data_IF_169023674291
#
_entry.id   IF_169023674291
#
_cell.length_a   1.000
_cell.length_b   1.000
_cell.length_c   1.000
_cell.angle_alpha   90.00
_cell.angle_beta   90.00
_cell.angle_gamma   90.00
#
_symmetry.space_group_name_H-M   'P 1'
#
loop_
_entity.id
_entity.type
_entity.pdbx_description
1 polymer ?
#
# COMPACT_ATOMS: atom_id res chain seq x y z
N UNK A 1 35.72 13.35 3.29
CA UNK A 1 35.15 13.82 3.80
C UNK A 1 33.56 13.57 3.69
N UNK A 2 32.57 13.01 4.37
CA UNK A 2 31.42 13.03 4.76
C UNK A 2 30.63 14.23 4.68
N UNK A 3 30.21 15.15 3.78
CA UNK A 3 29.09 16.17 4.22
C UNK A 3 28.03 15.55 5.37
N UNK A 4 27.63 15.76 6.36
CA UNK A 4 26.87 15.42 7.08
C UNK A 4 25.42 16.27 6.01
N UNK A 5 24.44 14.58 5.86
CA UNK A 5 23.54 15.07 5.10
C UNK A 5 22.67 16.45 5.90
N UNK A 6 22.28 17.16 5.38
CA UNK A 6 21.46 18.15 6.07
C UNK A 6 19.93 17.49 6.54
N UNK A 7 19.78 17.29 7.46
CA UNK A 7 17.90 17.15 8.22
C UNK A 7 17.17 17.93 7.78
N UNK A 8 16.09 16.99 7.22
CA UNK A 8 15.26 18.04 6.87
C UNK A 8 14.01 17.98 7.73
N UNK A 9 14.02 18.86 8.76
CA UNK A 9 12.90 18.82 9.87
C UNK A 9 11.75 19.73 9.57
N UNK A 10 11.29 18.35 9.18
CA UNK A 10 9.49 18.19 9.29
C UNK A 10 8.96 18.59 10.34
N UNK A 11 7.94 19.39 10.18
CA UNK A 11 7.02 20.17 11.21
C UNK A 11 6.20 18.61 11.87
N UNK A 12 6.29 18.26 12.94
CA UNK A 12 5.38 17.82 13.62
C UNK A 12 3.71 17.25 13.54
N UNK A 13 3.16 18.31 13.52
CA UNK A 13 1.92 17.95 13.90
C UNK A 13 1.48 17.97 12.07
N UNK A 14 2.13 18.02 10.95
CA UNK A 14 2.08 17.56 9.45
C UNK A 14 2.31 16.04 9.51
N UNK A 15 3.05 15.74 9.84
CA UNK A 15 3.74 14.47 10.11
C UNK A 15 2.90 13.55 10.31
N UNK A 16 2.52 13.76 12.09
CA UNK A 16 1.26 13.71 12.68
C UNK A 16 -0.37 13.31 11.88
N UNK A 17 -0.43 14.23 10.91
CA UNK A 17 -1.58 14.22 10.15
C UNK A 17 -1.29 13.11 8.96
N UNK A 18 0.02 13.32 8.15
CA UNK A 18 -0.10 12.04 7.49
C UNK A 18 0.01 10.72 7.88
N UNK A 19 1.01 10.48 9.11
CA UNK A 19 1.00 9.58 9.05
C UNK A 19 -0.54 8.77 9.69
N UNK A 20 -1.40 9.48 10.38
CA UNK A 20 -2.88 9.16 10.80
C UNK A 20 -3.52 8.83 9.54
N UNK A 21 -3.16 9.40 8.15
CA UNK A 21 -4.09 9.25 7.51
C UNK A 21 -3.55 8.18 6.81
N UNK A 22 -2.07 7.74 6.15
CA UNK A 22 -1.64 6.79 5.95
C UNK A 22 -2.11 5.05 6.65
N UNK A 23 -2.20 5.47 8.23
CA UNK A 23 -2.37 4.22 8.65
C UNK A 23 -4.44 3.82 8.83
N UNK A 24 -4.91 5.21 8.51
CA UNK A 24 -6.49 5.00 8.20
C UNK A 24 -6.99 4.02 7.38
N UNK A 25 -5.63 3.95 5.84
CA UNK A 25 -5.68 3.64 4.62
C UNK A 25 -5.12 1.99 4.83
N UNK A 26 -4.46 2.25 5.63
CA UNK A 26 -3.27 0.78 5.74
C UNK A 26 -3.99 -0.18 6.43
N UNK A 27 -3.72 -1.76 5.90
CA UNK A 27 -4.77 -2.91 6.61
C UNK A 27 -3.48 -3.74 6.56
N UNK A 28 -3.46 -4.90 7.49
CA UNK A 28 -2.80 -6.06 7.18
C UNK A 28 -3.43 -7.03 6.42
N UNK A 29 -2.23 -7.63 5.74
CA UNK A 29 -3.69 -8.53 4.80
C UNK A 29 -2.56 -9.69 5.60
N UNK A 30 -3.27 -11.10 5.87
CA UNK A 30 -2.74 -12.45 6.16
C UNK A 30 -3.47 -13.57 5.63
N UNK A 31 -2.57 -14.62 5.60
CA UNK A 31 -2.92 -16.23 5.86
C UNK A 31 -1.81 -16.38 7.04
N UNK A 32 -2.58 -17.73 7.42
CA UNK A 32 -2.12 -18.93 8.40
C UNK A 32 -0.46 -18.63 8.33
N UNK A 33 0.02 -18.53 6.90
CA UNK A 33 1.35 -18.69 6.72
C UNK A 33 2.38 -17.32 6.10
N UNK A 34 1.33 -16.49 5.15
CA UNK A 34 1.87 -14.96 4.81
C UNK A 34 1.12 -14.08 5.60
N UNK A 35 2.16 -12.76 4.71
CA UNK A 35 1.40 -11.67 5.75
C UNK A 35 1.96 -10.81 4.96
N UNK A 36 1.75 -9.77 4.67
CA UNK A 36 1.86 -8.05 3.95
C UNK A 36 1.29 -7.36 4.63
N UNK A 37 1.43 -5.94 4.04
CA UNK A 37 0.83 -4.57 4.36
C UNK A 37 0.15 -4.40 2.60
N UNK A 38 -1.76 -3.89 2.98
CA UNK A 38 -1.90 -3.33 1.97
C UNK A 38 -3.01 -2.24 2.37
N UNK A 39 -3.57 -1.80 1.40
CA UNK A 39 -4.52 -0.69 2.10
C UNK A 39 -5.68 -0.40 0.77
N UNK A 40 -6.92 0.36 1.70
CA UNK A 40 -7.82 0.39 0.86
C UNK A 40 -7.90 1.52 -0.66
N UNK A 41 -7.78 1.21 -1.49
CA UNK A 41 -7.80 2.21 -3.21
C UNK A 41 -8.84 2.55 -3.37
N UNK A 42 -10.12 2.10 -3.39
CA UNK A 42 -11.30 1.99 -3.76
C UNK A 42 -12.17 1.49 -3.17
N UNK A 43 -13.55 2.00 -4.05
CA UNK A 43 -14.85 1.02 -3.14
C UNK A 43 -16.09 1.40 -4.17
N UNK A 44 -16.76 0.16 -4.41
CA UNK A 44 -18.27 0.19 -4.81
C UNK A 44 -19.00 1.24 -4.03
N UNK A 45 -19.36 2.13 -5.05
CA UNK A 45 -20.36 3.22 -4.37
C UNK A 45 -21.76 2.85 -3.86
N UNK A 46 -22.10 2.77 -2.46
CA UNK A 46 -23.04 1.96 -1.51
C UNK A 46 -24.35 2.73 -2.48
N UNK A 47 -25.66 2.51 -1.98
CA UNK A 47 -26.49 2.92 -2.05
C UNK A 47 -27.16 3.58 -1.13
N UNK A 48 -27.49 5.00 -1.71
CA UNK A 48 -27.49 6.23 -0.70
C UNK A 48 -27.90 5.82 0.77
N UNK A 49 -26.51 6.33 1.81
CA UNK A 49 -27.31 6.35 3.29
C UNK A 49 -26.46 5.36 3.86
N UNK A 50 -26.00 4.10 3.01
CA UNK A 50 -25.38 3.04 3.23
C UNK A 50 -23.81 3.23 3.44
N UNK A 51 -23.15 2.31 4.02
CA UNK A 51 -21.57 2.04 4.18
C UNK A 51 -21.57 1.23 2.84
N UNK A 52 -20.03 1.16 1.90
CA UNK A 52 -20.00 0.73 1.34
C UNK A 52 -19.46 -0.85 1.72
N UNK A 53 -19.63 -1.84 1.10
CA UNK A 53 -19.03 -3.31 1.31
C UNK A 53 -18.07 -4.20 0.92
N UNK A 54 -18.38 -3.19 -0.29
CA UNK A 54 -17.14 -3.62 -1.13
C UNK A 54 -15.85 -3.27 -1.92
N UNK A 55 -14.30 -3.34 -1.06
CA UNK A 55 -13.18 -2.67 -1.23
C UNK A 55 -12.57 -2.64 -2.33
N UNK A 56 -11.54 -2.33 -3.50
CA UNK A 56 -10.20 -2.71 -3.71
C UNK A 56 -9.15 -2.69 -2.52
N UNK A 57 -8.43 -3.73 -2.54
CA UNK A 57 -7.04 -3.19 -1.70
C UNK A 57 -6.02 -3.70 -2.17
N UNK A 58 -5.23 -2.45 -2.78
CA UNK A 58 -3.78 -2.49 -3.52
C UNK A 58 -2.49 -2.89 -2.22
N UNK A 59 -1.75 -3.93 -3.10
CA UNK A 59 -0.63 -4.18 -2.59
C UNK A 59 0.60 -4.65 -3.74
N UNK A 60 1.43 -5.11 -2.86
CA UNK A 60 2.53 -5.66 -3.79
C UNK A 60 1.92 -7.25 -4.44
N UNK A 61 2.64 -7.26 -5.58
CA UNK A 61 2.01 -8.81 -6.26
C UNK A 61 3.08 -9.60 -5.84
N UNK A 62 4.24 -9.71 -5.17
CA UNK A 62 4.77 -10.66 -4.21
C UNK A 62 4.49 -11.00 -2.99
N UNK A 63 3.53 -10.33 -2.44
CA UNK A 63 2.92 -10.42 -1.37
C UNK A 63 1.54 -11.47 -1.86
N UNK A 64 0.87 -10.50 -2.45
CA UNK A 64 -0.49 -10.98 -3.20
C UNK A 64 -0.14 -12.70 -3.87
N UNK A 65 0.51 -12.89 -4.32
CA UNK A 65 1.49 -13.87 -4.92
C UNK A 65 1.07 -15.29 -3.58
N UNK A 66 1.14 -15.38 -2.65
CA UNK A 66 0.99 -15.97 -1.43
C UNK A 66 -0.52 -16.22 -1.22
N UNK A 67 -1.12 -15.71 -1.85
CA UNK A 67 -3.01 -16.16 -1.59
C UNK A 67 -3.43 -16.91 -2.69
N UNK A 68 -4.71 -17.63 -2.67
CA UNK A 68 -5.30 -18.34 -3.34
C UNK A 68 -6.41 -17.51 -2.63
N UNK A 69 -7.04 -17.15 -3.76
CA UNK A 69 -8.34 -16.15 -4.24
C UNK A 69 -9.25 -16.56 -4.83
N UNK A 70 -10.78 -16.01 -4.89
CA UNK A 70 -11.26 -16.61 -6.55
C UNK A 70 -10.85 -15.37 -7.48
N UNK A 71 -10.92 -15.76 -8.59
CA UNK A 71 -10.42 -15.71 -10.01
C UNK A 71 -11.73 -15.07 -10.69
N UNK A 72 -12.56 -14.61 -10.26
CA UNK A 72 -14.10 -14.19 -11.14
C UNK A 72 -13.65 -12.92 -12.07
N UNK A 73 -12.48 -12.55 -11.90
CA UNK A 73 -12.18 -11.63 -13.21
C UNK A 73 -11.00 -12.16 -14.19
N UNK A 74 -10.95 -13.46 -14.18
CA UNK A 74 -9.77 -14.43 -15.18
C UNK A 74 -8.60 -13.36 -15.44
N UNK A 75 -8.22 -12.93 -13.62
CA UNK A 75 -6.73 -12.42 -14.03
C UNK A 75 -5.93 -13.97 -13.90
N UNK A 76 -6.22 -14.86 -12.92
CA UNK A 76 -5.41 -16.00 -12.69
C UNK A 76 -4.84 -16.24 -11.58
N UNK A 77 -4.52 -17.40 -10.93
CA UNK A 77 -3.97 -17.12 -9.77
C UNK A 77 -2.48 -17.41 -9.58
N UNK A 78 -1.46 -16.75 -9.04
CA UNK A 78 -0.65 -16.93 -8.58
C UNK A 78 0.58 -18.68 -9.02
N UNK A 79 -0.35 -19.36 -8.59
CA UNK A 79 0.50 -20.20 -7.87
C UNK A 79 -0.12 -21.48 -8.87
N UNK A 80 1.12 -22.41 -8.99
CA UNK A 80 1.02 -23.80 -9.51
C UNK A 80 0.77 -24.47 -8.13
N UNK A 81 -0.14 -25.21 -7.86
CA UNK A 81 -0.46 -25.80 -6.40
C UNK A 81 0.57 -26.73 -6.09
N UNK A 82 1.40 -27.37 -6.59
CA UNK A 82 2.56 -27.91 -6.25
C UNK A 82 3.84 -27.33 -5.79
N UNK A 83 3.87 -26.14 -5.64
CA UNK A 83 4.81 -25.10 -5.14
C UNK A 83 4.57 -24.60 -3.95
N UNK A 84 3.25 -25.03 -3.25
CA UNK A 84 2.85 -24.37 -2.14
C UNK A 84 3.52 -24.97 -1.03
N UNK A 85 3.81 -24.60 0.08
CA UNK A 85 4.29 -25.10 1.43
C UNK A 85 2.84 -26.17 1.60
N UNK A 86 3.18 -27.07 1.42
CA UNK A 86 1.97 -28.18 1.31
C UNK A 86 1.41 -27.70 3.49
N UNK A 87 2.01 -27.57 4.04
CA UNK A 87 1.51 -27.12 5.43
C UNK A 87 0.23 -26.10 5.44
N UNK A 88 1.11 -24.73 4.91
CA UNK A 88 -0.36 -23.92 4.63
C UNK A 88 -1.10 -24.12 4.18
N UNK A 89 -1.51 -25.28 3.16
CA UNK A 89 -2.29 -25.10 2.22
C UNK A 89 -3.61 -26.17 2.54
N UNK A 90 -3.24 -26.91 3.42
CA UNK A 90 -4.17 -28.35 4.27
C UNK A 90 -5.32 -28.60 3.00
N UNK A 91 -5.38 -29.63 2.11
CA UNK A 91 -6.34 -29.67 1.09
C UNK A 91 -7.34 -28.28 0.77
N UNK A 92 -7.45 -27.66 0.92
CA UNK A 92 -8.24 -25.76 0.74
C UNK A 92 -7.58 -25.75 -0.71
N UNK A 93 -9.07 -25.47 -1.11
CA UNK A 93 -8.93 -24.74 -2.81
C UNK A 93 -8.54 -23.06 -2.86
N UNK A 94 -9.34 -22.69 -1.60
CA UNK A 94 -9.02 -21.57 -1.06
C UNK A 94 -8.42 -20.91 0.06
N UNK A 95 -7.27 -20.20 0.33
CA UNK A 95 -7.22 -19.61 1.93
C UNK A 95 -7.26 -18.79 2.31
N UNK A 96 -8.47 -18.88 3.39
CA UNK A 96 -8.59 -17.72 4.23
C UNK A 96 -8.03 -16.60 4.20
N UNK A 97 -8.36 -15.62 3.72
CA UNK A 97 -7.52 -14.33 3.57
C UNK A 97 -8.04 -13.11 4.96
N UNK A 98 -7.27 -13.03 6.02
CA UNK A 98 -7.94 -11.97 6.97
C UNK A 98 -7.08 -10.66 6.85
N UNK A 99 -8.40 -9.97 6.99
CA UNK A 99 -8.11 -8.37 6.41
C UNK A 99 -8.05 -7.26 8.37
N UNK A 100 -6.88 -7.36 8.71
CA UNK A 100 -6.81 -6.90 10.01
C UNK A 100 -6.10 -5.65 10.46
N UNK A 101 -6.28 -4.45 11.96
CA UNK A 101 -6.07 -3.86 11.67
C UNK A 101 -5.55 -3.12 13.28
N UNK A 102 -5.02 -2.32 13.76
CA UNK A 102 -4.88 -1.90 15.29
C UNK A 102 -6.30 -1.36 15.08
N UNK A 103 -7.06 -1.57 16.43
CA UNK A 103 -8.43 -0.77 16.50
C UNK A 103 -7.99 0.41 17.61
N UNK A 104 -8.77 1.20 17.26
CA UNK A 104 -8.88 2.63 18.47
C UNK A 104 -10.60 2.91 18.56
N UNK A 105 -10.69 2.75 20.22
CA UNK A 105 -11.63 3.53 20.00
C UNK A 105 -11.94 5.14 19.48
N UNK A 106 -11.06 5.68 19.82
CA UNK A 106 -11.44 6.85 18.92
C UNK A 106 -11.74 7.52 17.87
N UNK A 107 -10.88 6.19 16.97
CA UNK A 107 -11.10 6.51 15.59
C UNK A 107 -12.70 5.99 14.63
N UNK A 108 -13.44 4.75 15.61
CA UNK A 108 -14.78 4.60 15.09
C UNK A 108 -15.72 5.64 15.97
N UNK A 109 -15.60 6.43 16.87
CA UNK A 109 -16.42 7.58 17.58
C UNK A 109 -16.55 9.03 16.34
N UNK A 110 -15.13 8.63 15.47
CA UNK A 110 -14.71 10.43 14.74
C UNK A 110 -14.14 11.31 15.86
N UNK A 111 -13.46 10.78 16.89
CA UNK A 111 -13.04 11.65 18.17
C UNK A 111 -11.43 11.57 17.45
N UNK A 112 -11.12 13.03 17.63
CA UNK A 112 -9.52 13.15 17.19
C UNK A 112 -8.88 12.32 18.01
N UNK A 113 -8.45 11.37 17.77
CA UNK A 113 -7.23 10.52 18.61
C UNK A 113 -6.33 11.42 19.10
N UNK A 114 -5.96 11.11 20.69
CA UNK A 114 -4.98 11.92 21.52
C UNK A 114 -3.82 11.46 21.25
N UNK A 115 -3.07 12.85 20.67
CA UNK A 115 -1.82 12.68 20.08
C UNK A 115 -0.63 12.23 20.78
N UNK A 116 -0.53 12.39 21.76
CA UNK A 116 0.54 12.49 22.23
C UNK A 116 1.33 10.81 22.40
N UNK A 117 0.40 9.65 21.74
CA UNK A 117 1.16 8.76 21.54
C UNK A 117 2.17 8.10 20.11
N UNK A 118 2.64 9.90 19.30
CA UNK A 118 3.79 9.29 18.35
C UNK A 118 4.91 9.15 19.34
N UNK A 119 5.54 9.07 20.29
CA UNK A 119 6.73 8.87 21.27
C UNK A 119 6.64 7.60 21.19
N UNK A 120 6.01 6.47 20.69
CA UNK A 120 6.01 5.08 20.45
C UNK A 120 6.73 5.04 19.11
N UNK A 121 6.78 5.75 17.72
CA UNK A 121 7.55 5.63 16.77
C UNK A 121 8.76 5.58 16.76
N UNK A 122 9.53 6.59 18.02
CA UNK A 122 10.64 7.27 18.23
C UNK A 122 11.96 6.23 18.42
N UNK A 123 10.56 5.13 19.22
CA UNK A 123 11.50 3.89 19.50
C UNK A 123 12.41 2.58 18.57
N UNK A 124 11.63 2.95 17.27
CA UNK A 124 12.48 2.38 16.70
C UNK A 124 13.07 3.17 15.42
N UNK A 125 13.38 4.39 15.79
CA UNK A 125 14.67 5.01 15.29
C UNK A 125 15.59 5.17 15.75
N UNK A 126 15.89 4.80 16.74
CA UNK A 126 17.46 4.78 17.73
C UNK A 126 18.22 3.22 17.38
N UNK A 127 17.68 2.54 16.67
CA UNK A 127 18.58 1.14 16.41
C UNK A 127 19.28 1.43 15.10
N UNK A 128 19.92 2.58 14.80
CA UNK A 128 20.55 2.93 13.27
C UNK A 128 21.69 1.77 12.92
N UNK A 129 22.57 1.26 14.19
CA UNK A 129 23.69 0.18 13.66
C UNK A 129 22.83 -1.03 14.15
N UNK A 130 23.06 -2.24 13.85
CA UNK A 130 23.44 -3.98 14.15
C UNK A 130 23.59 -4.17 15.39
N UNK A 131 24.56 -3.03 15.86
CA UNK A 131 24.93 -3.21 17.79
C UNK A 131 24.15 -2.33 18.59
N UNK A 132 23.21 -1.38 17.87
CA UNK A 132 22.21 -0.54 19.19
C UNK A 132 21.23 -1.63 18.82
N UNK A 133 21.12 -2.75 17.68
CA UNK A 133 19.53 -3.21 17.82
C UNK A 133 19.91 -4.36 18.58
N UNK A 134 21.76 -5.09 19.13
CA UNK A 134 21.94 -5.96 20.29
C UNK A 134 22.07 -5.40 21.98
N UNK A 135 22.04 -4.23 21.44
CA UNK A 135 22.55 -3.20 22.79
C UNK A 135 21.51 -2.82 23.66
N UNK A 136 20.33 -2.28 22.58
CA UNK A 136 19.19 -1.94 23.12
C UNK A 136 18.62 -2.90 23.94
N UNK A 137 18.70 -2.81 25.49
CA UNK A 137 17.91 -3.76 26.00
C UNK A 137 16.33 -3.59 26.66
N UNK A 138 15.04 -3.96 25.20
CA UNK A 138 14.20 -3.41 24.99
C UNK A 138 13.13 -3.86 26.19
N UNK A 139 13.63 -4.80 27.15
CA UNK A 139 12.85 -5.00 28.37
C UNK A 139 12.76 -4.21 29.12
N UNK A 140 13.93 -3.15 29.41
CA UNK A 140 14.60 -2.68 30.14
C UNK A 140 14.15 -0.86 30.27
N UNK A 141 13.75 -0.44 28.75
CA UNK A 141 13.40 0.97 28.85
C UNK A 141 11.48 0.59 28.61
N UNK A 142 11.04 -0.18 28.40
CA UNK A 142 9.85 -0.70 28.41
C UNK A 142 9.35 -1.15 30.43
N UNK A 143 10.56 -2.04 30.52
CA UNK A 143 9.71 -1.89 32.19
C UNK A 143 9.89 -0.53 33.33
N UNK A 144 10.65 0.17 32.67
CA UNK A 144 10.61 1.70 33.16
C UNK A 144 9.11 2.79 32.43
N UNK A 145 8.74 2.28 31.45
CA UNK A 145 7.54 3.33 31.02
C UNK A 145 6.21 2.16 31.14
N UNK A 146 6.32 0.81 31.56
CA UNK A 146 5.04 0.30 31.79
C UNK A 146 5.04 -0.27 33.26
N UNK A 147 5.04 0.24 33.81
CA UNK A 147 4.99 0.26 35.53
C UNK A 147 3.69 0.65 35.97
N UNK A 148 2.89 0.68 34.97
CA UNK A 148 1.00 1.01 35.35
C UNK A 148 0.41 0.02 34.40
N UNK A 149 -0.14 -0.81 35.35
CA UNK A 149 -1.17 -2.08 34.92
C UNK A 149 -1.89 -1.94 33.48
N UNK A 150 -0.79 -2.45 32.53
CA UNK A 150 -1.24 -3.08 31.28
C UNK A 150 -2.25 -3.80 30.49
N UNK A 151 -2.65 -4.52 31.56
CA UNK A 151 -4.32 -5.54 31.12
C UNK A 151 -5.22 -5.07 30.54
N UNK A 152 -5.37 -3.97 30.53
CA UNK A 152 -6.48 -2.86 30.41
C UNK A 152 -6.48 -2.26 28.54
N UNK A 153 -5.47 -1.85 28.80
CA UNK A 153 -5.00 -1.28 27.82
C UNK A 153 -4.14 -1.42 26.38
N UNK A 154 -3.90 -2.49 26.52
CA UNK A 154 -3.41 -3.48 25.36
C UNK A 154 -4.02 -3.08 23.71
N UNK A 155 -2.89 -2.64 22.67
CA UNK A 155 -3.85 -1.76 21.72
C UNK A 155 -4.70 -2.94 21.05
N UNK A 156 -5.85 -2.70 21.02
CA UNK A 156 -6.98 -4.55 20.58
C UNK A 156 -6.77 -4.24 19.22
N UNK A 157 -6.38 -5.52 18.73
CA UNK A 157 -6.50 -6.22 17.34
C UNK A 157 -7.23 -6.38 16.71
N UNK A 158 -8.07 -5.55 15.68
CA UNK A 158 -9.35 -6.74 14.98
C UNK A 158 -9.13 -6.95 13.73
N UNK A 159 -9.68 -7.94 13.49
CA UNK A 159 -9.47 -8.97 12.25
C UNK A 159 -10.92 -9.35 12.02
N UNK A 160 -11.02 -9.65 10.87
CA UNK A 160 -12.02 -10.45 9.78
C UNK A 160 -11.32 -11.43 8.42
N UNK A 161 -12.16 -12.60 8.09
CA UNK A 161 -11.86 -12.97 6.77
C UNK A 161 -13.47 -12.25 6.43
N UNK A 162 -13.01 -11.84 5.22
CA UNK A 162 -14.10 -11.17 4.53
C UNK A 162 -14.83 -12.08 3.95
N UNK A 163 -16.30 -12.05 3.29
CA UNK A 163 -17.28 -12.91 2.80
C UNK A 163 -16.81 -13.74 1.38
N UNK A 164 -15.69 -12.78 0.59
CA UNK A 164 -15.32 -12.75 -0.58
C UNK A 164 -14.13 -12.44 -0.86
N UNK A 165 -12.89 -12.83 -1.21
CA UNK A 165 -12.36 -11.96 -2.28
C UNK A 165 -11.74 -12.44 -3.53
N UNK A 166 -11.42 -11.60 -4.55
CA UNK A 166 -10.87 -11.80 -5.69
C UNK A 166 -9.64 -11.44 -6.04
N UNK A 167 -8.65 -11.68 -7.44
CA UNK A 167 -7.96 -11.36 -7.79
C UNK A 167 -8.25 -9.99 -9.17
N UNK A 168 -8.70 -8.64 -8.56
CA UNK A 168 -9.04 -7.88 -9.87
C UNK A 168 -8.53 -7.38 -10.90
N UNK A 169 -6.77 -6.90 -10.18
CA UNK A 169 -6.01 -6.55 -11.18
C UNK A 169 -4.57 -6.97 -11.00
N UNK A 170 -4.00 -7.34 -12.02
CA UNK A 170 -2.39 -7.98 -11.90
C UNK A 170 -1.94 -6.78 -13.42
N UNK A 171 -0.91 -6.05 -13.47
CA UNK A 171 -0.13 -5.10 -14.35
C UNK A 171 0.64 -6.62 -14.94
N UNK A 172 0.12 -7.13 -16.27
CA UNK A 172 0.99 -8.58 -17.08
C UNK A 172 1.36 -7.81 -18.34
N UNK A 173 2.09 -7.53 -18.48
CA UNK A 173 2.52 -7.51 -20.39
C UNK A 173 1.89 -6.14 -20.70
N UNK A 174 1.80 -5.48 -20.10
CA UNK A 174 1.02 -3.78 -19.69
C UNK A 174 1.22 -3.08 -20.71
N UNK A 175 2.10 -2.97 -21.59
CA UNK A 175 2.71 -1.84 -22.64
C UNK A 175 2.52 -2.60 -24.12
N UNK A 176 1.74 -1.75 -24.68
CA UNK A 176 1.77 -2.17 -26.58
C UNK A 176 2.87 -2.43 -26.74
N UNK A 177 3.81 -1.29 -26.54
CA UNK A 177 5.07 -1.64 -27.16
C UNK A 177 5.89 -2.49 -26.41
N UNK A 178 6.47 -3.79 -27.30
CA UNK A 178 7.09 -5.07 -27.33
C UNK A 178 8.80 -4.26 -27.41
N UNK A 179 8.90 -3.45 -26.87
CA UNK A 179 10.31 -2.83 -26.70
C UNK A 179 10.74 -4.19 -26.58
N UNK A 180 11.15 -4.79 -27.10
CA UNK A 180 11.66 -6.22 -26.90
C UNK A 180 13.05 -6.48 -25.96
N UNK A 181 12.38 -6.57 -25.07
CA UNK A 181 13.83 -6.64 -23.92
C UNK A 181 14.05 -8.68 -24.05
N UNK A 182 14.32 -9.06 -24.97
CA UNK A 182 14.06 -10.22 -25.39
C UNK A 182 12.96 -11.50 -25.23
N UNK A 183 12.07 -11.03 -25.80
CA UNK A 183 10.71 -12.07 -25.67
C UNK A 183 10.05 -12.09 -24.08
N UNK A 184 10.83 -11.62 -23.09
CA UNK A 184 10.34 -12.18 -21.61
C UNK A 184 8.91 -11.44 -21.49
N UNK A 185 8.01 -11.88 -20.73
CA UNK A 185 6.83 -11.39 -19.68
C UNK A 185 7.16 -10.54 -18.84
N UNK A 186 6.59 -9.31 -18.61
CA UNK A 186 6.96 -8.57 -17.63
C UNK A 186 5.91 -7.95 -16.56
N UNK A 187 5.70 -7.48 -15.52
CA UNK A 187 4.69 -7.08 -14.47
C UNK A 187 5.48 -5.72 -13.95
N UNK A 188 5.02 -5.23 -12.98
CA UNK A 188 5.15 -4.69 -12.12
C UNK A 188 4.68 -5.28 -10.77
N UNK A 189 5.00 -4.64 -9.87
CA UNK A 189 5.00 -5.45 -8.19
C UNK A 189 4.05 -4.51 -7.51
N UNK A 190 2.53 -4.83 -8.30
CA UNK A 190 1.42 -3.93 -7.52
C UNK A 190 0.27 -5.08 -7.88
N UNK A 191 -0.29 -5.57 -7.44
CA UNK A 191 -1.74 -6.13 -7.29
C UNK A 191 -2.78 -5.30 -6.70
N UNK A 192 -3.95 -5.65 -7.14
CA UNK A 192 -5.10 -5.20 -6.30
C UNK A 192 -5.87 -6.11 -6.16
N UNK A 193 -6.90 -6.39 -4.97
CA UNK A 193 -7.96 -7.63 -4.56
C UNK A 193 -9.04 -6.69 -4.53
N UNK A 194 -10.35 -7.52 -4.86
CA UNK A 194 -11.41 -6.62 -4.45
C UNK A 194 -11.72 -7.92 -3.39
N UNK A 195 -12.37 -7.01 -2.48
CA UNK A 195 -12.46 -7.55 -0.96
C UNK A 195 -14.32 -7.40 -0.48
N UNK A 196 -15.18 -8.42 -0.16
CA UNK A 196 -16.40 -7.91 0.18
C UNK A 196 -16.66 -8.41 1.47
N UNK A 197 -17.19 -7.71 2.01
CA UNK A 197 -17.29 -7.56 3.72
C UNK A 197 -18.79 -8.43 3.71
N UNK A 198 -19.20 -8.94 4.78
CA UNK A 198 -20.42 -10.05 5.28
C UNK A 198 -21.26 -8.65 5.72
N UNK A 199 -21.27 -7.79 5.99
CA UNK A 199 -22.35 -6.17 6.24
C UNK A 199 -21.10 -5.18 6.27
N UNK A 200 -22.15 -4.24 6.44
CA UNK A 200 -21.48 -2.66 6.63
C UNK A 200 -20.83 -2.06 7.96
N UNK A 201 -20.90 -3.21 9.45
CA UNK A 201 -20.34 -3.11 10.07
C UNK A 201 -19.12 -3.56 10.22
N UNK A 202 -18.99 -4.94 10.14
CA UNK A 202 -17.46 -5.03 9.45
C UNK A 202 -16.49 -4.25 8.77
N UNK A 203 -17.44 -4.21 7.65
CA UNK A 203 -16.45 -3.17 6.85
C UNK A 203 -15.91 -1.65 7.40
N UNK A 204 -17.17 -0.88 8.53
CA UNK A 204 -16.35 0.25 9.35
C UNK A 204 -15.24 -0.43 10.01
N UNK A 205 -15.53 -1.23 10.61
CA UNK A 205 -14.44 -1.48 11.67
C UNK A 205 -13.18 -1.61 11.01
N UNK A 206 -13.24 -2.78 10.17
CA UNK A 206 -11.91 -3.11 9.16
C UNK A 206 -10.97 -1.38 8.53
N UNK A 207 -12.48 -1.52 7.69
CA UNK A 207 -12.00 0.03 7.24
C UNK A 207 -11.77 1.36 8.14
N UNK A 208 -11.46 1.27 9.09
CA UNK A 208 -11.50 2.48 10.03
C UNK A 208 -12.30 3.47 9.59
N UNK A 209 -13.56 3.46 9.34
CA UNK A 209 -14.44 4.35 8.77
C UNK A 209 -13.55 5.24 7.83
N UNK A 210 -13.27 4.54 6.50
CA UNK A 210 -12.67 5.71 6.10
C UNK A 210 -13.51 6.09 4.48
N UNK A 211 -14.72 5.46 4.45
CA UNK A 211 -15.55 6.03 3.42
C UNK A 211 -16.41 7.15 4.50
N UNK A 212 -16.22 7.36 5.91
CA UNK A 212 -17.41 8.31 6.52
C UNK A 212 -16.39 9.14 6.09
N UNK A 213 -15.34 9.19 7.06
CA UNK A 213 -14.33 10.34 6.98
C UNK A 213 -13.68 11.08 6.13
N UNK A 214 -13.34 9.93 4.68
CA UNK A 214 -12.39 11.03 3.62
C UNK A 214 -13.52 10.95 2.41
N UNK A 215 -14.55 10.51 2.02
CA UNK A 215 -15.35 10.34 1.67
C UNK A 215 -17.23 10.31 1.02
N UNK A 216 -17.51 11.11 2.76
CA UNK A 216 -18.99 11.12 2.96
C UNK A 216 -18.88 12.68 2.21
N UNK A 217 -20.13 13.23 2.21
CA UNK A 217 -20.53 14.46 1.60
C UNK A 217 -20.35 15.63 2.74
N UNK A 218 -20.50 14.83 4.29
CA UNK A 218 -20.49 15.61 5.38
C UNK A 218 -19.14 15.55 5.93
N UNK A 219 -18.22 14.92 5.49
CA UNK A 219 -16.98 15.16 6.43
C UNK A 219 -16.37 16.20 6.68
N UNK A 220 -15.89 16.79 7.46
CA UNK A 220 -15.16 17.37 8.61
C UNK A 220 -13.87 17.16 8.27
N UNK A 221 -13.57 15.80 7.90
CA UNK A 221 -12.33 15.47 8.18
C UNK A 221 -11.15 15.99 7.24
N UNK A 222 -9.94 15.97 7.41
CA UNK A 222 -8.45 16.37 6.84
C UNK A 222 -8.74 15.60 5.10
N UNK A 223 -7.90 16.14 4.47
CA UNK A 223 -7.77 15.63 2.71
C UNK A 223 -7.48 14.00 2.71
N UNK A 224 -8.01 13.52 1.44
CA UNK A 224 -7.69 12.09 1.52
C UNK A 224 -6.24 12.11 0.64
N UNK A 225 -6.18 10.56 0.65
CA UNK A 225 -4.59 10.52 0.10
C UNK A 225 -4.93 11.05 -1.55
N UNK A 226 -4.29 11.67 -1.82
CA UNK A 226 -4.31 12.06 -3.49
C UNK A 226 -3.73 10.71 -4.04
N UNK A 227 -4.21 9.70 -4.49
CA UNK A 227 -3.85 8.84 -5.51
C UNK A 227 -3.69 9.62 -6.94
N UNK A 228 -3.93 10.78 -6.96
CA UNK A 228 -4.10 11.22 -8.67
C UNK A 228 -2.70 12.20 -9.24
N UNK A 229 -1.72 12.16 -7.83
CA UNK A 229 -0.48 13.38 -8.33
C UNK A 229 0.04 12.02 -9.22
N UNK A 230 0.93 12.92 -10.37
CA UNK A 230 1.75 12.26 -11.30
C UNK A 230 2.74 11.71 -10.64
N UNK A 231 2.90 11.35 -9.56
CA UNK A 231 4.38 10.34 -8.53
C UNK A 231 5.66 11.33 -8.77
N UNK A 232 6.44 10.82 -8.90
CA UNK A 232 7.71 11.55 -9.40
C UNK A 232 8.03 12.24 -10.45
N UNK A 233 6.65 11.95 -11.25
CA UNK A 233 6.93 12.95 -12.73
C UNK A 233 6.93 14.41 -12.25
N UNK A 234 6.12 14.96 -11.58
CA UNK A 234 5.91 16.10 -11.18
C UNK A 234 6.94 16.99 -10.76
N UNK A 235 8.28 16.47 -9.95
CA UNK A 235 9.17 17.15 -9.46
C UNK A 235 10.32 17.06 -10.49
N UNK A 236 11.29 17.70 -10.00
CA UNK A 236 12.34 17.93 -10.32
C UNK A 236 13.49 16.95 -9.63
N UNK A 237 14.72 16.53 -9.98
CA UNK A 237 15.41 16.50 -8.44
C UNK A 237 15.93 16.80 -7.85
N UNK A 238 15.83 18.30 -7.67
CA UNK A 238 16.09 19.42 -6.02
C UNK A 238 14.81 19.06 -6.02
N UNK A 239 13.96 19.27 -6.35
CA UNK A 239 12.38 18.98 -5.79
C UNK A 239 12.00 18.07 -4.93
N UNK A 240 12.58 16.71 -5.18
CA UNK A 240 12.25 15.21 -4.70
C UNK A 240 13.45 14.85 -3.87
N UNK A 241 14.98 15.58 -3.53
CA UNK A 241 15.56 15.68 -2.52
C UNK A 241 15.34 16.04 -1.58
N UNK A 242 14.72 17.01 -1.54
CA UNK A 242 13.92 18.13 -0.60
C UNK A 242 12.90 17.67 0.26
N UNK A 243 12.02 16.67 -0.56
CA UNK A 243 10.81 16.05 0.01
C UNK A 243 11.10 15.29 1.12
N UNK A 244 10.39 15.43 2.36
CA UNK A 244 10.05 14.31 3.15
C UNK A 244 8.66 13.03 2.46
N UNK A 245 9.26 12.18 2.70
CA UNK A 245 8.30 10.67 2.50
C UNK A 245 8.26 9.97 3.74
N UNK A 246 6.71 9.43 3.80
CA UNK A 246 5.91 8.83 4.69
C UNK A 246 5.48 7.62 4.43
N UNK A 247 5.70 6.43 4.89
CA UNK A 247 5.28 5.16 4.77
C UNK A 247 5.07 4.21 6.26
N UNK A 248 3.36 3.49 5.96
CA UNK A 248 3.26 3.11 6.64
C UNK A 248 2.82 1.64 6.38
N UNK A 249 3.25 0.73 7.34
CA UNK A 249 3.07 -1.04 7.31
C UNK A 249 2.95 -1.70 8.20
N UNK A 250 2.64 -3.00 8.31
CA UNK A 250 2.77 -4.22 9.27
C UNK A 250 3.96 -5.19 9.14
N UNK A 251 4.97 -4.76 9.80
CA UNK A 251 6.33 -5.65 9.61
C UNK A 251 6.35 -6.74 10.69
N UNK A 252 6.98 -8.04 10.23
CA UNK A 252 7.27 -9.10 11.10
C UNK A 252 8.44 -8.93 11.97
N UNK A 253 9.67 -8.33 12.02
CA UNK A 253 10.29 -8.55 13.08
C UNK A 253 10.14 -7.81 14.35
N UNK A 254 9.02 -7.51 14.76
CA UNK A 254 8.25 -6.57 16.27
C UNK A 254 7.36 -7.26 16.92
N UNK A 255 7.58 -7.01 18.10
CA UNK A 255 6.29 -7.70 19.46
C UNK A 255 5.42 -7.34 18.65
N UNK A 256 4.78 -6.68 18.21
CA UNK A 256 3.38 -6.84 17.71
C UNK A 256 3.14 -7.09 16.16
N UNK A 257 3.04 -8.04 15.89
CA UNK A 257 3.25 -8.37 14.51
C UNK A 257 1.88 -7.85 13.84
N UNK A 258 0.86 -7.04 14.23
CA UNK A 258 -0.31 -6.60 14.79
C UNK A 258 -0.42 -4.78 14.59
N UNK A 259 0.61 -4.38 15.33
CA UNK A 259 0.71 -3.07 14.85
C UNK A 259 1.29 -2.21 13.63
N UNK A 260 1.00 -1.02 13.07
CA UNK A 260 1.46 -0.80 12.19
C UNK A 260 2.96 0.35 12.67
N UNK A 261 3.73 0.49 11.51
CA UNK A 261 4.76 0.75 11.78
C UNK A 261 4.84 2.06 10.82
N UNK A 262 5.83 3.14 11.08
CA UNK A 262 5.75 4.09 10.57
C UNK A 262 7.61 4.52 9.89
N UNK A 263 8.07 5.07 9.49
CA UNK A 263 8.74 5.39 8.98
C UNK A 263 9.81 6.79 9.39
N UNK A 264 8.80 7.95 10.27
CA UNK A 264 8.63 8.38 10.70
C UNK A 264 9.79 8.80 11.93
N UNK A 265 10.34 9.56 12.45
CA UNK A 265 10.75 10.37 13.89
C UNK A 265 10.56 11.18 14.36
N UNK A 266 9.72 11.10 15.35
CA UNK A 266 8.96 12.62 16.01
C UNK A 266 10.25 12.90 17.20
N UNK A 267 11.31 12.25 17.69
CA UNK A 267 12.33 12.85 18.36
C UNK A 267 13.46 13.56 17.61
N UNK A 268 13.85 13.05 16.14
CA UNK A 268 14.43 13.63 15.49
C UNK A 268 14.08 14.46 14.02
N UNK A 269 12.31 14.73 14.63
CA UNK A 269 11.47 15.12 13.09
C UNK A 269 12.29 14.83 11.82
N UNK A 270 12.40 13.67 11.77
CA UNK A 270 12.66 12.83 10.28
C UNK A 270 11.79 12.18 9.87
N UNK A 271 11.51 12.57 8.55
CA UNK A 271 10.89 11.17 7.88
C UNK A 271 11.85 10.33 7.16
N UNK A 272 11.64 9.81 5.56
CA UNK A 272 12.24 9.16 4.91
C UNK A 272 12.79 10.21 3.53
N UNK A 273 13.79 10.43 3.14
CA UNK A 273 14.81 11.25 2.08
C UNK A 273 14.58 10.14 0.65
N UNK A 274 14.33 10.93 -0.14
CA UNK A 274 15.02 10.07 -2.09
C UNK A 274 16.52 9.93 -1.38
N UNK A 275 16.79 8.90 -1.75
CA UNK A 275 18.79 8.50 -1.54
C UNK A 275 19.23 8.94 -3.50
N UNK A 276 18.62 7.97 -4.29
CA UNK A 276 19.03 7.52 -5.29
C UNK A 276 17.86 6.98 -6.29
N UNK A 277 17.77 6.80 -7.51
CA UNK A 277 16.91 5.72 -8.48
C UNK A 277 17.82 5.09 -8.54
N UNK A 278 17.05 3.62 -8.15
CA UNK A 278 17.86 2.57 -8.18
C UNK A 278 16.99 1.90 -9.44
N UNK A 279 18.19 1.94 -10.61
CA UNK A 279 17.44 1.07 -11.60
C UNK A 279 17.86 -0.14 -11.48
N UNK A 280 16.94 -1.03 -11.73
CA UNK A 280 16.86 -2.47 -11.55
C UNK A 280 17.39 -3.16 -12.76
N UNK A 281 18.29 -3.03 -13.30
CA UNK A 281 18.27 -3.36 -14.70
C UNK A 281 19.05 -4.83 -14.86
N UNK A 282 19.01 -5.34 -13.49
CA UNK A 282 18.98 -6.69 -13.60
C UNK A 282 17.42 -7.51 -13.10
N UNK A 283 17.42 -8.46 -14.04
CA UNK A 283 16.34 -9.46 -14.10
C UNK A 283 16.57 -10.00 -12.62
N UNK A 284 17.07 -9.68 -11.76
CA UNK A 284 17.61 -10.44 -10.20
C UNK A 284 16.16 -11.51 -9.90
N UNK A 285 16.31 -12.67 -10.21
CA UNK A 285 15.52 -13.72 -9.70
C UNK A 285 14.67 -13.35 -8.77
N UNK A 286 14.81 -12.56 -7.55
CA UNK A 286 14.15 -12.48 -6.38
C UNK A 286 12.68 -11.11 -6.83
N UNK A 287 12.88 -10.81 -7.72
CA UNK A 287 11.95 -9.74 -8.49
C UNK A 287 11.02 -10.49 -9.32
N UNK A 288 11.35 -11.83 -9.78
CA UNK A 288 10.25 -12.62 -10.61
C UNK A 288 8.86 -13.36 -9.64
N UNK A 289 8.30 -12.91 -10.28
CA UNK A 289 6.45 -13.51 -9.69
C UNK A 289 6.23 -14.62 -10.88
N UNK A 290 5.96 -15.92 -10.08
CA UNK A 290 4.91 -16.58 -11.02
C UNK A 290 3.50 -16.37 -10.74
N UNK A 291 3.05 -16.05 -12.11
CA UNK A 291 1.55 -16.23 -11.96
C UNK A 291 1.00 -17.02 -13.02
N UNK A 292 -0.20 -17.89 -13.08
CA UNK A 292 -0.69 -18.50 -13.53
C UNK A 292 0.28 -19.25 -14.42
N UNK A 293 1.09 -19.82 -13.94
CA UNK A 293 2.30 -20.90 -14.22
C UNK A 293 3.22 -20.32 -15.08
N UNK A 294 2.97 -19.34 -15.28
CA UNK A 294 4.13 -18.20 -16.11
C UNK A 294 4.96 -17.59 -15.44
N UNK A 295 6.05 -17.11 -15.69
CA UNK A 295 6.86 -16.09 -14.96
C UNK A 295 6.96 -14.64 -15.48
N UNK A 296 6.88 -13.89 -14.67
CA UNK A 296 7.16 -12.48 -14.66
C UNK A 296 7.66 -11.90 -14.13
N UNK A 297 8.63 -11.26 -15.02
CA UNK A 297 9.80 -10.00 -14.62
C UNK A 297 9.48 -8.85 -14.53
N UNK A 298 9.76 -8.46 -13.08
CA UNK A 298 9.88 -6.66 -13.07
C UNK A 298 10.58 -6.21 -13.84
N UNK A 299 9.49 -5.08 -14.33
CA UNK A 299 10.47 -3.97 -15.44
C UNK A 299 10.46 -2.38 -15.11
N UNK A 300 11.36 -1.39 -15.39
CA UNK A 300 11.38 -0.43 -15.08
C UNK A 300 12.27 -0.11 -13.95
N UNK A 301 12.25 1.18 -13.24
CA UNK A 301 13.16 1.45 -12.28
C UNK A 301 12.07 1.80 -11.44
N UNK A 302 13.22 1.82 -9.83
CA UNK A 302 12.52 1.93 -8.68
C UNK A 302 13.47 2.76 -7.59
N UNK A 303 12.68 3.46 -6.91
CA UNK A 303 13.24 4.40 -5.78
C UNK A 303 13.94 4.10 -4.90
N UNK A 304 15.39 4.57 -4.01
CA UNK A 304 15.96 4.29 -2.82
C UNK A 304 15.25 5.19 -2.13
N UNK A 305 14.52 5.02 -1.27
CA UNK A 305 14.34 5.83 -0.31
C UNK A 305 15.18 5.30 1.39
N UNK A 306 15.37 6.56 1.88
CA UNK A 306 16.72 6.40 3.05
C UNK A 306 15.85 6.32 4.03
N UNK A 307 16.01 5.81 5.30
CA UNK A 307 15.08 5.83 6.58
C UNK A 307 14.04 4.92 6.54
N UNK A 308 14.05 3.98 5.59
CA UNK A 308 12.34 3.44 5.34
C UNK A 308 12.31 1.77 5.52
N UNK A 309 13.71 1.54 6.27
CA UNK A 309 13.79 0.20 6.34
C UNK A 309 12.92 -0.89 7.03
N UNK A 310 11.76 -1.17 6.69
CA UNK A 310 10.79 -1.69 7.50
C UNK A 310 11.15 -3.46 7.05
N UNK A 311 11.10 -3.96 8.23
CA UNK A 311 11.31 -5.65 8.00
C UNK A 311 10.22 -6.28 6.83
N UNK A 312 10.56 -7.80 7.00
CA UNK A 312 9.51 -8.45 6.14
C UNK A 312 8.22 -8.24 6.43
N UNK A 313 7.26 -8.42 5.81
CA UNK A 313 5.83 -7.93 5.80
C UNK A 313 5.40 -6.48 5.63
N UNK A 314 6.38 -5.47 5.65
CA UNK A 314 5.92 -4.25 5.50
C UNK A 314 5.42 -3.98 3.76
N UNK A 315 6.17 -5.29 2.80
CA UNK A 315 5.68 -5.16 1.63
C UNK A 315 4.31 -4.63 1.62
N UNK A 316 4.45 -3.86 0.60
CA UNK A 316 2.81 -2.98 0.12
C UNK A 316 2.36 -1.84 1.22
N UNK A 317 3.48 -1.37 1.92
CA UNK A 317 3.29 -0.26 2.40
C UNK A 317 2.59 0.83 1.52
N UNK A 318 1.90 2.04 1.60
CA UNK A 318 1.80 3.02 0.89
C UNK A 318 3.18 4.30 1.17
N UNK A 319 3.69 4.53 -0.02
CA UNK A 319 4.77 6.10 0.09
C UNK A 319 3.90 6.59 -0.31
N UNK A 320 3.93 7.93 0.38
CA UNK A 320 3.48 9.08 0.49
C UNK A 320 4.67 10.38 0.60
N UNK A 321 3.94 11.50 0.19
CA UNK A 321 5.01 12.72 0.54
C UNK A 321 4.23 13.39 1.75
N UNK A 322 4.29 14.67 2.17
CA UNK A 322 4.12 15.30 3.04
C UNK A 322 2.56 15.93 3.15
N UNK A 323 2.46 16.25 1.61
CA UNK A 323 0.83 16.25 1.10
C UNK A 323 0.01 15.58 0.68
N UNK A 324 0.21 14.17 1.18
CA UNK A 324 -0.75 13.36 1.03
C UNK A 324 -0.65 12.69 -0.84
N UNK A 325 0.60 12.91 -1.26
CA UNK A 325 0.58 12.44 -2.98
C UNK A 325 0.86 11.28 -2.52
N UNK A 326 0.04 9.92 -3.05
CA UNK A 326 0.91 9.11 -3.40
C UNK A 326 1.76 8.50 -4.46
N UNK A 327 2.90 8.31 -3.75
CA UNK A 327 4.28 7.82 -5.21
C UNK A 327 4.21 6.46 -5.81
N UNK A 328 4.57 5.63 -4.52
CA UNK A 328 4.35 4.24 -5.44
C UNK A 328 4.04 3.13 -3.87
N UNK A 329 4.57 2.18 -3.65
CA UNK A 329 4.90 0.82 -2.43
C UNK A 329 6.28 0.39 -2.02
N UNK A 330 5.97 0.38 -0.70
CA UNK A 330 7.60 -0.01 -0.55
C UNK A 330 7.42 -1.51 -0.52
N UNK A 331 8.22 -2.16 -1.85
CA UNK A 331 8.46 -3.30 -2.07
C UNK A 331 9.51 -4.40 -1.39
N UNK A 332 10.61 -3.90 -1.17
CA UNK A 332 11.75 -4.51 -0.82
C UNK A 332 12.56 -3.79 0.36
N UNK A 333 13.65 -4.17 1.31
CA UNK A 333 15.22 -3.75 1.52
C UNK A 333 15.86 -3.99 0.46
N UNK A 334 16.81 -2.88 0.97
CA UNK A 334 17.74 -3.05 0.20
C UNK A 334 19.12 -4.01 1.13
N UNK A 335 19.82 -4.83 0.38
CA UNK A 335 20.36 -5.62 0.76
C UNK A 335 21.74 -4.91 1.72
N UNK A 336 22.29 -3.67 0.82
CA UNK A 336 24.00 -3.26 1.79
C UNK A 336 23.35 -2.99 3.14
N UNK A 337 22.73 -3.23 3.78
CA UNK A 337 22.19 -2.99 5.20
C UNK A 337 21.72 -1.66 5.65
N UNK A 338 21.66 -0.26 4.72
CA UNK A 338 22.22 0.75 4.92
C UNK A 338 20.98 1.55 5.50
N UNK A 339 19.89 0.97 5.83
CA UNK A 339 18.26 1.44 6.26
C UNK A 339 17.32 2.15 4.96
N UNK A 340 17.39 1.78 3.93
CA UNK A 340 16.98 1.66 2.75
C UNK A 340 15.90 0.95 2.57
N UNK A 341 14.78 1.70 1.90
CA UNK A 341 13.57 0.99 1.06
C UNK A 341 13.72 0.84 -0.74
N UNK A 342 12.93 0.05 -1.03
CA UNK A 342 12.94 0.31 -2.42
C UNK A 342 11.56 0.32 -2.96
N UNK A 343 10.94 1.67 -3.73
CA UNK A 343 9.58 1.87 -3.74
C UNK A 343 9.20 1.34 -5.12
N UNK A 344 7.98 0.47 -5.29
CA UNK A 344 7.90 0.44 -6.67
C UNK A 344 6.49 1.51 -7.03
N UNK A 345 7.63 2.71 -8.06
CA UNK A 345 6.35 3.47 -8.53
C UNK A 345 4.99 3.15 -9.12
N UNK A 346 3.76 3.77 -8.56
CA UNK A 346 2.44 3.74 -9.16
C UNK A 346 2.31 4.19 -11.08
N UNK A 347 3.48 5.07 -11.27
CA UNK A 347 3.38 5.80 -12.17
C UNK A 347 5.08 6.45 -12.23
N UNK A 348 5.23 6.23 -13.76
CA UNK A 348 6.39 6.48 -14.11
C UNK A 348 6.40 7.10 -15.61
N UNK A 349 7.33 8.27 -15.91
CA UNK A 349 7.54 9.14 -17.26
C UNK A 349 8.47 7.73 -17.62
N UNK A 350 8.69 7.97 -19.50
CA UNK A 350 9.40 7.13 -20.00
C UNK A 350 10.89 7.63 -19.49
N UNK A 351 11.76 6.76 -19.37
CA UNK A 351 13.11 7.06 -18.98
C UNK A 351 14.28 6.43 -19.95
N UNK A 352 14.75 6.46 -20.77
CA UNK A 352 15.96 6.00 -21.47
C UNK A 352 17.66 6.49 -20.42
N UNK A 353 18.36 5.74 -20.60
CA UNK A 353 19.84 6.05 -20.48
C UNK A 353 20.33 5.52 -22.29
N UNK A 354 21.58 5.56 -21.95
CA UNK A 354 22.57 5.66 -23.51
C UNK A 354 22.45 4.69 -23.55
N UNK A 355 23.05 3.63 -22.46
CA UNK A 355 23.28 1.90 -22.24
C UNK A 355 21.79 1.18 -22.26
N UNK A 356 20.47 1.89 -21.86
CA UNK A 356 19.13 1.37 -21.79
C UNK A 356 17.81 2.29 -22.13
N UNK A 357 18.05 2.68 -23.78
CA UNK A 357 16.97 3.60 -24.38
C UNK A 357 15.45 3.25 -23.92
N UNK A 358 14.92 1.95 -23.25
CA UNK A 358 13.45 1.79 -22.93
C UNK A 358 14.06 1.20 -21.53
N UNK A 359 14.49 1.94 -20.76
CA UNK A 359 15.14 1.89 -19.15
C UNK A 359 13.43 1.10 -18.29
N UNK A 360 12.31 2.33 -18.73
CA UNK A 360 11.15 2.53 -18.21
C UNK A 360 10.15 2.76 -18.51
N UNK A 361 9.11 2.32 -19.46
CA UNK A 361 8.29 2.52 -20.10
C UNK A 361 7.38 3.83 -19.18
N UNK A 362 6.98 4.38 -20.09
CA UNK A 362 5.59 6.06 -19.06
C UNK A 362 4.44 4.58 -18.70
N UNK A 363 4.11 4.63 -17.54
CA UNK A 363 2.65 3.59 -17.20
C UNK A 363 1.79 5.05 -15.89
N UNK A 364 0.87 4.51 -15.77
CA UNK A 364 0.11 4.22 -14.75
C UNK A 364 -0.79 3.41 -14.29
N UNK A 365 -0.54 2.68 -13.72
CA UNK A 365 -0.83 2.13 -12.55
C UNK A 365 -2.18 1.74 -12.60
N UNK A 366 -2.54 2.51 -12.21
CA UNK A 366 -4.49 3.29 -11.63
C UNK A 366 -5.14 3.78 -12.79
N UNK A 367 -4.81 4.80 -13.32
CA UNK A 367 -5.33 5.25 -14.35
C UNK A 367 -4.93 4.89 -16.26
N UNK A 368 -3.82 4.29 -16.22
CA UNK A 368 -3.30 3.69 -17.74
C UNK A 368 -2.67 5.06 -18.22
N UNK A 369 -1.66 4.73 -19.29
CA UNK A 369 -1.01 5.78 -20.33
C UNK A 369 -1.54 5.58 -21.97
N UNK A 370 -0.93 6.05 -22.26
CA UNK A 370 -1.15 6.07 -24.03
C UNK A 370 -0.73 4.98 -24.95
N UNK A 371 -0.06 4.19 -24.47
CA UNK A 371 0.37 2.93 -24.74
C UNK A 371 0.33 1.23 -24.18
N UNK A 372 -0.68 1.68 -22.52
CA UNK A 372 -0.86 0.94 -21.79
C UNK A 372 -1.67 0.01 -21.93
N UNK A 373 -2.23 -0.95 -21.91
CA UNK A 373 -2.86 -2.36 -22.52
C UNK A 373 -4.33 -2.30 -21.22
N UNK A 374 -3.38 -2.08 -20.10
CA UNK A 374 -4.63 -2.59 -18.78
C UNK A 374 -4.12 -1.48 -17.76
N UNK A 375 -4.98 -1.41 -17.26
CA UNK A 375 -4.63 -0.27 -15.84
C UNK A 375 -5.66 -1.05 -14.77
N UNK A 376 -5.95 -0.40 -13.56
CA UNK A 376 -6.88 -0.75 -12.43
C UNK A 376 -8.29 0.62 -13.31
N UNK A 377 -8.00 1.21 -13.79
CA UNK A 377 -9.37 2.11 -14.62
C UNK A 377 -9.40 1.45 -15.75
N UNK A 378 -8.85 0.47 -16.18
CA UNK A 378 -9.39 -0.47 -17.71
C UNK A 378 -10.36 -1.92 -17.01
N UNK A 379 -9.29 -2.02 -15.73
CA UNK A 379 -10.84 -3.38 -15.30
C UNK A 379 -12.03 -3.02 -15.14
N UNK A 380 -11.86 -1.73 -14.28
CA UNK A 380 -13.48 -1.31 -14.05
C UNK A 380 -14.33 -1.08 -14.62
N UNK A 381 -13.84 -0.53 -15.79
CA UNK A 381 -14.84 0.05 -17.02
C UNK A 381 -15.28 -1.42 -17.59
N UNK A 382 -14.06 -2.07 -17.61
CA UNK A 382 -14.61 -3.67 -18.37
C UNK A 382 -15.57 -4.27 -17.52
N UNK A 383 -15.34 -4.17 -16.42
CA UNK A 383 -16.27 -4.87 -15.60
C UNK A 383 -17.62 -4.02 -14.79
N UNK A 384 -17.96 -2.71 -15.82
CA UNK A 384 -18.83 -2.12 -15.48
C UNK A 384 -19.04 -1.79 -13.85
N UNK A 385 -17.89 -1.67 -12.83
CA UNK A 385 -17.62 -1.42 -11.56
C UNK A 385 -18.04 -0.15 -11.28
N UNK A 386 -18.80 0.59 -10.30
CA UNK A 386 -19.63 1.67 -10.19
C UNK A 386 -19.09 1.93 -8.89
N UNK A 387 -16.89 2.48 -8.92
CA UNK A 387 -16.53 3.01 -7.89
C UNK A 387 -16.47 4.11 -8.13
N UNK A 388 -16.26 4.95 -6.47
CA UNK A 388 -15.71 6.27 -6.48
C UNK A 388 -14.95 6.72 -6.93
N UNK A 389 -13.79 6.47 -7.34
CA UNK A 389 -12.37 6.69 -8.52
C UNK A 389 -13.21 6.93 -9.72
N UNK A 390 -13.84 5.75 -10.29
CA UNK A 390 -14.56 6.13 -12.05
C UNK A 390 -15.80 7.12 -11.69
N UNK A 391 -16.18 7.60 -10.17
CA UNK A 391 -17.06 8.28 -10.26
C UNK A 391 -16.63 9.66 -10.59
N UNK A 392 -15.57 9.79 -9.30
CA UNK A 392 -14.52 11.13 -9.29
C UNK A 392 -13.80 11.65 -10.78
N UNK A 393 -13.39 10.66 -11.29
CA UNK A 393 -12.62 10.80 -12.36
C UNK A 393 -13.60 10.69 -13.72
N UNK A 394 -14.57 10.68 -13.83
CA UNK A 394 -15.75 10.69 -15.14
C UNK A 394 -14.80 9.66 -15.91
N UNK A 395 -14.63 8.12 -14.99
CA UNK A 395 -14.24 6.75 -16.44
C UNK A 395 -15.38 6.33 -16.68
N UNK A 396 -16.45 6.00 -16.10
CA UNK A 396 -17.95 6.32 -16.58
C UNK A 396 -18.74 6.81 -16.62
N UNK A 397 -19.59 6.84 -18.12
CA UNK A 397 -20.84 7.82 -17.77
C UNK A 397 -21.65 7.31 -17.12
N UNK A 398 -22.32 7.76 -16.32
CA UNK A 398 -22.98 7.66 -15.37
C UNK A 398 -24.79 8.44 -16.04
N UNK A 399 -25.37 7.31 -17.36
CA UNK A 399 -26.19 7.81 -17.68
C UNK A 399 -27.13 7.95 -16.54
N UNK A 400 -27.72 9.40 -16.35
CA UNK A 400 -28.73 9.71 -14.97
C UNK A 400 -30.15 9.04 -16.10
N UNK A 401 -30.76 7.76 -15.16
CA UNK A 401 -32.47 7.50 -16.01
C UNK A 401 -32.99 8.23 -15.64
N UNK A 402 -33.58 9.17 -16.55
CA UNK A 402 -34.53 10.62 -16.32
C UNK A 402 -35.73 9.56 -15.91
N UNK A 403 -35.94 10.25 -14.86
CA UNK A 403 -37.38 10.20 -14.16
C UNK A 403 -38.15 10.17 -15.12
N UNK A 404 -38.74 8.83 -15.74
CA UNK A 404 -39.70 8.84 -16.78
C UNK A 404 -41.23 9.75 -15.69
N UNK A 405 -41.03 10.89 -16.13
CA UNK A 405 -42.20 12.15 -14.76
C UNK A 405 -43.27 11.08 -15.81
N UNK A 406 -44.42 10.48 -15.25
CA UNK A 406 -45.51 10.04 -15.72
C UNK A 406 -46.46 11.76 -16.11
N UNK A 407 -46.43 11.55 -17.28
CA UNK A 407 -47.65 12.90 -17.87
C UNK A 407 -49.39 11.75 -17.65
N UNK A 408 -49.72 11.63 -16.40
CA UNK A 408 -50.85 11.43 -16.03
C UNK A 408 -51.62 12.53 -16.95
N UNK A 409 -52.21 12.02 -17.79
CA UNK A 409 -53.17 12.51 -18.65
C UNK A 409 -54.67 12.17 -18.19
#
# INVERSE_FOLDING_TARGET
>A
MFTPATTLNVESEKAKEIIETLEDYTVLISTSCHRGTGWFLDFDIPNKGRYPTTWYVGTNSHVASKFLLGDKYKVGNPINSSSLDQKCYNNKKQTPIHLGRRWSYESFNNKPRNRDRLEDAAFWHAAQSKNERKNYNLKKVLASSLNTNIKDNAPKFVSTEPKEANFFYQPKNFIKTSANRKGKDYTKDFTVIEITFKDENEARVITNNLFGKYHSSSTKYRNPLNFFHFGFKSATSSELNNRAFFTVGYPTNGWSSHLPFSNYSSSKRRAGKLKSNFVSDSWKDWLKITWNKKDYWNWGYRHVLENSFSGAGASGSLVSDINGNVLGLYSAIDREGKNWGLIEPLRTVKTSTNNHPDLSPEHDLLSGSKDQTSSFKSEVIKNKRKTWMARKMGWIKIVSSKSKTSKRR
#
